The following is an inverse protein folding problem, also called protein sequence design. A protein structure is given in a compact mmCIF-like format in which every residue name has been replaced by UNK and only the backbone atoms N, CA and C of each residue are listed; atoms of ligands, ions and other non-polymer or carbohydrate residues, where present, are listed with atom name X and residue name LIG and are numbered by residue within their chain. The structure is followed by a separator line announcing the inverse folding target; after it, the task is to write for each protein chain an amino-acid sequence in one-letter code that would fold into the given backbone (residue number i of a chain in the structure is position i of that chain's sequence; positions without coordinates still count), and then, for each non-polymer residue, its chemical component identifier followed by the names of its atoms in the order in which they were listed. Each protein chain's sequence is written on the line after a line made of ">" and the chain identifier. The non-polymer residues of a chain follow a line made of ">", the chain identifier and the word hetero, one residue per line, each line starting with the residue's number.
data_IF_209960929170
#
_entry.id   IF_209960929170
#
_cell.length_a   1.000
_cell.length_b   1.000
_cell.length_c   1.000
_cell.angle_alpha   90.00
_cell.angle_beta   90.00
_cell.angle_gamma   90.00
#
_symmetry.space_group_name_H-M   'P 1'
#
loop_
_entity.id
_entity.type
_entity.pdbx_description
1 polymer ?
#
# COMPACT_ATOMS: atom_id res chain seq x y z
N UNK A 1 6.09 -24.58 -17.36
CA UNK A 1 6.88 -23.10 -17.45
C UNK A 1 5.97 -22.58 -18.45
N UNK A 2 5.27 -21.98 -18.34
CA UNK A 2 4.02 -20.34 -19.12
C UNK A 2 3.27 -19.94 -18.16
N UNK A 3 2.92 -19.29 -16.96
CA UNK A 3 2.20 -18.66 -16.68
C UNK A 3 2.67 -16.63 -16.60
N UNK A 4 3.85 -16.60 -16.98
CA UNK A 4 4.41 -15.11 -16.94
C UNK A 4 4.05 -14.36 -18.41
N UNK A 5 4.21 -15.19 -19.36
CA UNK A 5 3.91 -14.59 -20.79
C UNK A 5 2.66 -14.35 -21.62
N UNK A 6 1.78 -14.74 -21.13
CA UNK A 6 0.40 -14.97 -21.23
C UNK A 6 -0.37 -13.35 -20.44
N UNK A 7 -0.32 -12.83 -19.15
CA UNK A 7 -0.70 -11.60 -18.82
C UNK A 7 -0.34 -10.21 -18.95
N UNK A 8 1.11 -10.66 -19.65
CA UNK A 8 1.03 -8.81 -20.54
C UNK A 8 0.91 -8.70 -21.88
N UNK A 9 -0.02 -9.76 -22.27
CA UNK A 9 -0.33 -9.85 -23.65
C UNK A 9 -1.60 -9.08 -23.47
N UNK A 10 -2.42 -9.62 -22.71
CA UNK A 10 -4.36 -9.29 -22.06
C UNK A 10 -4.21 -7.91 -21.35
N UNK A 11 -3.40 -7.70 -20.82
CA UNK A 11 -3.18 -6.43 -19.74
C UNK A 11 -2.45 -5.31 -20.91
N UNK A 12 -1.84 -5.44 -21.17
CA UNK A 12 -1.00 -4.06 -22.22
C UNK A 12 0.45 -3.86 -20.96
N UNK A 13 0.65 -4.41 -20.23
CA UNK A 13 1.08 -4.42 -18.65
C UNK A 13 2.87 -4.79 -19.39
N UNK A 14 3.73 -3.80 -19.07
CA UNK A 14 5.37 -3.74 -19.13
C UNK A 14 5.96 -4.77 -18.37
N UNK A 15 6.81 -5.18 -18.46
CA UNK A 15 7.68 -5.78 -17.38
C UNK A 15 8.32 -5.06 -16.59
N UNK A 16 7.88 -3.79 -16.51
CA UNK A 16 8.13 -2.68 -15.40
C UNK A 16 6.97 -2.71 -14.85
N UNK A 17 5.68 -2.89 -14.95
CA UNK A 17 4.76 -2.44 -14.28
C UNK A 17 4.48 -3.82 -13.90
N UNK A 18 4.70 -5.03 -13.77
CA UNK A 18 4.55 -6.35 -13.29
C UNK A 18 5.43 -5.98 -11.85
N UNK A 19 6.74 -5.23 -12.39
CA UNK A 19 7.64 -5.00 -11.01
C UNK A 19 7.07 -4.36 -10.15
N UNK A 20 6.56 -2.94 -10.21
CA UNK A 20 5.50 -2.09 -9.65
C UNK A 20 4.59 -3.02 -9.04
N UNK A 21 3.85 -3.72 -9.55
CA UNK A 21 2.93 -4.50 -9.02
C UNK A 21 3.55 -5.10 -7.91
N UNK A 22 4.31 -5.93 -8.21
CA UNK A 22 5.04 -6.65 -7.03
C UNK A 22 5.33 -6.08 -6.30
N UNK A 23 5.98 -4.73 -6.32
CA UNK A 23 6.79 -3.96 -5.35
C UNK A 23 5.54 -3.57 -4.15
N UNK A 24 4.76 -2.76 -4.97
CA UNK A 24 3.36 -2.01 -3.98
C UNK A 24 2.80 -3.30 -3.32
N UNK A 25 2.64 -4.76 -3.87
CA UNK A 25 2.26 -5.69 -3.23
C UNK A 25 2.98 -5.84 -2.29
N UNK A 26 4.68 -5.74 -2.04
CA UNK A 26 5.03 -6.39 -0.91
C UNK A 26 4.65 -5.14 0.20
N UNK A 27 5.38 -3.87 0.23
CA UNK A 27 5.00 -2.96 0.82
C UNK A 27 3.29 -2.79 1.47
N UNK A 28 2.67 -3.37 1.21
CA UNK A 28 1.09 -3.79 1.39
C UNK A 28 1.02 -4.86 2.36
N UNK A 29 1.92 -5.77 2.23
CA UNK A 29 2.37 -7.63 2.96
C UNK A 29 3.17 -7.05 4.52
N UNK A 30 4.12 -5.75 4.07
CA UNK A 30 5.14 -5.34 5.04
C UNK A 30 3.89 -4.82 6.17
N UNK A 31 3.14 -4.15 5.35
CA UNK A 31 2.73 -2.56 5.90
C UNK A 31 1.26 -3.69 7.22
N UNK A 32 0.67 -4.90 6.43
CA UNK A 32 -0.11 -5.70 7.72
C UNK A 32 0.73 -6.39 8.61
N UNK A 33 2.15 -6.46 7.94
CA UNK A 33 2.86 -7.28 9.29
C UNK A 33 3.49 -6.49 10.91
N UNK A 34 3.52 -5.73 9.97
CA UNK A 34 4.45 -4.29 11.08
C UNK A 34 3.23 -3.39 11.65
N UNK A 35 2.64 -2.90 11.03
CA UNK A 35 1.90 -1.86 11.27
C UNK A 35 0.77 -2.12 12.47
N UNK A 36 0.47 -3.58 12.38
CA UNK A 36 -0.64 -3.70 13.60
C UNK A 36 0.64 -3.63 14.70
N UNK A 37 1.82 -3.80 14.85
CA UNK A 37 2.69 -3.72 15.70
C UNK A 37 2.58 -2.37 16.07
N UNK A 38 3.02 -1.77 15.24
CA UNK A 38 3.08 -0.46 15.58
C UNK A 38 2.07 0.66 16.37
N UNK A 39 0.79 0.55 15.18
CA UNK A 39 -0.13 0.98 16.01
C UNK A 39 -0.64 0.55 17.45
N UNK A 40 -0.39 -1.23 17.89
CA UNK A 40 -0.79 -1.84 19.14
C UNK A 40 0.26 -1.15 19.83
N UNK A 41 1.67 -0.96 19.76
CA UNK A 41 2.53 0.14 20.33
C UNK A 41 2.48 1.55 20.65
N UNK A 42 1.82 1.85 19.97
CA UNK A 42 0.97 3.65 20.09
C UNK A 42 0.17 3.44 21.13
N UNK A 43 -0.73 2.97 21.18
CA UNK A 43 -1.98 2.34 21.63
C UNK A 43 -1.80 2.09 22.93
N UNK A 44 -0.49 1.35 23.74
CA UNK A 44 -0.11 1.27 25.14
C UNK A 44 0.82 2.51 25.17
N UNK A 45 1.14 3.19 24.59
CA UNK A 45 1.93 4.82 24.89
C UNK A 45 0.78 5.84 25.46
N UNK A 46 0.04 5.37 25.77
CA UNK A 46 -1.64 5.87 25.64
C UNK A 46 -1.39 7.25 25.39
N UNK A 47 -1.19 7.81 23.93
CA UNK A 47 -1.55 8.86 23.20
C UNK A 47 -3.05 8.70 23.03
N UNK A 48 -3.82 9.92 23.09
CA UNK A 48 -5.20 10.15 22.65
C UNK A 48 -4.95 10.37 21.02
N UNK A 49 -5.09 9.40 20.47
CA UNK A 49 -5.31 9.52 18.65
C UNK A 49 -6.32 9.06 18.41
N UNK A 50 -7.20 9.67 17.78
CA UNK A 50 -8.06 9.32 16.67
C UNK A 50 -7.99 8.09 15.64
N UNK A 51 -7.84 6.85 16.25
CA UNK A 51 -7.91 5.88 15.85
C UNK A 51 -8.11 5.34 14.17
N UNK A 52 -9.96 6.03 14.58
CA UNK A 52 -10.88 5.63 13.52
C UNK A 52 -10.34 6.37 12.20
N UNK A 53 -9.28 7.69 12.51
CA UNK A 53 -8.96 8.19 11.30
C UNK A 53 -7.90 8.25 10.86
N UNK A 54 -7.50 6.76 11.15
CA UNK A 54 -5.63 6.51 10.85
C UNK A 54 -5.99 6.13 9.22
N UNK A 55 -4.73 7.39 8.80
CA UNK A 55 -3.97 6.88 7.31
C UNK A 55 -2.91 6.23 7.01
N UNK A 56 -2.67 5.48 5.95
CA UNK A 56 -1.29 5.38 5.27
C UNK A 56 -0.86 6.10 4.40
N UNK A 57 0.21 6.80 3.86
CA UNK A 57 0.75 7.32 2.80
C UNK A 57 0.45 7.13 1.49
N UNK A 58 -0.13 6.11 1.32
CA UNK A 58 -0.26 5.20 -0.22
C UNK A 58 -1.80 5.16 -0.08
N UNK A 59 -2.37 5.05 0.66
CA UNK A 59 -4.28 5.42 0.63
C UNK A 59 -4.30 5.85 -0.41
N UNK A 60 -5.65 5.73 -1.14
CA UNK A 60 -5.85 6.37 -2.57
C UNK A 60 -6.75 8.05 -1.71
N UNK A 61 -7.19 7.84 -0.39
CA UNK A 61 -8.00 9.24 -0.23
C UNK A 61 -6.31 10.28 0.03
N UNK A 62 -5.58 9.82 0.48
CA UNK A 62 -4.17 10.78 0.84
C UNK A 62 -3.58 10.98 -0.60
N UNK A 63 -3.58 10.49 -1.56
CA UNK A 63 -2.95 10.04 -2.89
C UNK A 63 -4.04 11.11 -3.32
N UNK A 64 -5.18 11.66 -3.31
CA UNK A 64 -6.21 12.04 -4.09
C UNK A 64 -6.37 13.56 -3.28
N UNK A 65 -6.10 13.62 -2.33
CA UNK A 65 -6.22 14.60 -1.22
C UNK A 65 -4.47 15.57 -1.44
N UNK A 66 -3.43 14.92 -2.16
CA UNK A 66 -2.51 15.74 -2.24
C UNK A 66 -2.23 16.58 -3.65
N UNK A 67 -2.93 15.76 -4.73
CA UNK A 67 -3.38 15.97 -6.35
C UNK A 67 -4.28 17.04 -6.14
N UNK A 68 -5.51 17.17 -5.26
CA UNK A 68 -5.96 18.23 -5.46
C UNK A 68 -6.25 19.52 -4.73
N UNK A 69 -5.32 19.58 -4.69
CA UNK A 69 -4.68 21.08 -3.34
C UNK A 69 -3.79 22.08 -4.48
N UNK A 70 -4.04 22.00 -5.55
CA UNK A 70 -3.49 23.08 -6.43
C UNK A 70 -4.21 23.39 -7.48
#
# INVERSE_FOLDING_TARGET
>A
MSSRKNLAREENKTRHDLRRDEFVRRVWDWKNQKGDRIYHQLRKVGGSYDWDRTTFTMDEYVILSMIGQS
#
